data_IF_169986417713
#
_entry.id   IF_169986417713
#
_cell.length_a   1.000
_cell.length_b   1.000
_cell.length_c   1.000
_cell.angle_alpha   90.00
_cell.angle_beta   90.00
_cell.angle_gamma   90.00
#
_symmetry.space_group_name_H-M   'P 1'
#
loop_
_entity.id
_entity.type
_entity.pdbx_description
1 polymer ?
#
# COMPACT_ATOMS: atom_id res chain seq x y z
N UNK A 1 1.84 41.96 51.90
CA UNK A 1 1.68 40.66 51.58
C UNK A 1 0.68 40.11 50.71
N UNK A 2 1.36 39.61 49.36
CA UNK A 2 0.67 39.05 48.06
C UNK A 2 0.67 38.29 47.71
N UNK A 3 -0.27 36.96 48.35
CA UNK A 3 0.13 35.45 48.22
C UNK A 3 -0.06 35.53 46.86
N UNK A 4 0.64 35.04 45.59
CA UNK A 4 -0.03 34.67 44.46
C UNK A 4 -0.58 33.35 44.58
N UNK A 5 -1.68 32.74 43.97
CA UNK A 5 -1.90 31.29 44.16
C UNK A 5 -0.54 30.79 43.16
N UNK A 6 -0.09 29.42 43.70
CA UNK A 6 0.42 28.85 42.24
C UNK A 6 -0.38 28.05 41.57
N UNK A 7 -0.59 28.43 40.13
CA UNK A 7 -0.50 27.62 39.03
C UNK A 7 -1.07 25.83 39.48
N UNK A 8 -1.84 25.10 38.98
CA UNK A 8 -2.25 23.80 39.45
C UNK A 8 -1.00 23.01 38.18
N UNK A 9 -0.36 22.44 39.03
CA UNK A 9 0.48 21.33 38.28
C UNK A 9 -0.45 20.44 37.86
N UNK A 10 -0.45 20.56 36.11
CA UNK A 10 -1.04 19.19 35.53
C UNK A 10 -0.11 18.00 35.93
N UNK A 11 -1.37 17.30 36.55
CA UNK A 11 -0.61 15.84 37.05
C UNK A 11 -0.17 15.29 35.35
N UNK A 12 1.03 14.79 35.17
CA UNK A 12 1.81 14.39 34.15
C UNK A 12 0.52 12.90 34.61
N UNK A 13 0.18 12.62 33.10
CA UNK A 13 -0.58 11.48 33.28
C UNK A 13 0.56 10.35 32.78
N UNK A 14 0.71 8.78 33.70
CA UNK A 14 1.38 8.01 33.61
C UNK A 14 1.80 7.40 32.23
N UNK A 15 2.89 7.41 32.20
CA UNK A 15 3.72 7.09 30.91
C UNK A 15 3.13 5.42 30.63
N UNK A 16 1.92 5.00 29.96
CA UNK A 16 1.24 4.17 28.94
C UNK A 16 1.76 3.74 27.58
N UNK A 17 2.02 2.31 27.37
CA UNK A 17 2.07 1.90 25.72
C UNK A 17 1.85 2.50 25.05
N UNK A 18 -0.35 2.91 25.46
CA UNK A 18 -0.90 3.61 24.54
C UNK A 18 -0.47 5.61 24.02
N UNK A 19 -0.15 5.98 25.68
CA UNK A 19 0.09 7.44 25.60
C UNK A 19 1.05 7.59 24.50
N UNK A 20 2.96 6.92 24.83
CA UNK A 20 3.20 6.59 23.16
C UNK A 20 2.91 6.06 22.51
N UNK A 21 2.11 5.54 22.28
CA UNK A 21 1.65 5.29 20.47
C UNK A 21 1.28 6.12 20.07
N UNK A 22 0.10 7.43 20.71
CA UNK A 22 -0.41 8.80 20.22
C UNK A 22 0.81 9.42 19.82
N UNK A 23 1.82 9.48 20.88
CA UNK A 23 2.79 10.07 20.65
C UNK A 23 3.95 10.04 19.37
N UNK A 24 3.98 8.73 19.05
CA UNK A 24 4.29 7.99 17.77
C UNK A 24 3.44 8.13 16.70
N UNK A 25 2.10 8.28 16.37
CA UNK A 25 1.69 9.06 15.60
C UNK A 25 1.22 10.14 14.94
N UNK A 26 1.91 10.98 15.88
CA UNK A 26 2.07 12.46 16.32
C UNK A 26 3.00 13.30 16.11
N UNK A 27 3.90 12.23 15.98
CA UNK A 27 5.09 12.40 15.81
C UNK A 27 5.72 13.37 14.49
N UNK A 28 6.53 14.10 14.08
CA UNK A 28 6.91 14.81 13.22
C UNK A 28 7.49 14.22 11.77
N UNK A 29 8.70 13.56 12.43
CA UNK A 29 9.98 13.06 11.94
C UNK A 29 10.01 11.55 12.50
N UNK A 30 10.55 10.79 11.36
CA UNK A 30 10.72 9.38 11.43
C UNK A 30 11.47 9.34 12.89
N UNK A 31 12.62 9.56 12.98
CA UNK A 31 13.52 9.65 14.24
C UNK A 31 12.52 9.54 15.65
N UNK A 32 11.55 10.46 15.61
CA UNK A 32 10.68 10.64 16.70
C UNK A 32 10.10 10.17 16.93
N UNK A 33 8.92 9.63 15.75
CA UNK A 33 8.18 8.26 15.65
C UNK A 33 8.69 7.03 16.44
N UNK A 34 10.12 6.72 15.93
CA UNK A 34 10.39 5.39 16.32
C UNK A 34 11.10 5.40 17.88
N UNK A 35 11.81 6.97 18.10
CA UNK A 35 11.60 6.98 19.88
C UNK A 35 10.60 6.89 20.60
N UNK A 36 9.58 7.24 20.14
CA UNK A 36 8.45 7.61 20.85
C UNK A 36 8.07 5.64 20.85
N UNK A 37 7.79 5.22 19.72
CA UNK A 37 6.82 4.00 19.72
C UNK A 37 7.85 2.76 20.67
N UNK A 38 9.45 2.82 20.56
CA UNK A 38 10.37 2.10 21.06
C UNK A 38 10.49 2.27 22.73
N UNK A 39 9.84 3.54 23.37
CA UNK A 39 9.50 4.14 24.66
C UNK A 39 7.85 3.18 25.17
N UNK A 40 7.52 3.28 24.26
CA UNK A 40 6.21 2.19 24.38
C UNK A 40 6.35 1.29 24.45
N UNK A 41 7.36 0.34 23.89
CA UNK A 41 7.68 -1.36 23.77
C UNK A 41 8.07 -1.62 25.18
N UNK A 42 8.87 -0.60 26.03
CA UNK A 42 9.91 -0.58 27.11
C UNK A 42 9.21 -0.08 28.42
N UNK A 43 8.05 0.01 28.34
CA UNK A 43 7.23 0.74 29.77
C UNK A 43 7.17 -0.38 30.72
N UNK A 44 7.71 0.21 31.62
CA UNK A 44 8.62 -0.98 32.92
C UNK A 44 6.94 -1.26 33.71
N UNK A 45 6.58 -2.36 34.00
CA UNK A 45 5.73 -2.28 35.38
C UNK A 45 4.31 -2.71 34.46
N UNK A 46 4.16 -2.75 33.50
CA UNK A 46 2.80 -2.35 32.51
C UNK A 46 3.14 -3.37 31.70
N UNK A 47 2.00 -4.76 31.32
CA UNK A 47 1.93 -5.64 30.28
C UNK A 47 1.32 -4.70 29.09
N UNK A 48 2.42 -4.97 27.65
CA UNK A 48 1.94 -3.88 26.81
C UNK A 48 0.79 -5.03 26.02
N UNK A 49 -0.20 -4.58 25.48
CA UNK A 49 -1.46 -5.47 25.23
C UNK A 49 -0.85 -5.54 23.80
N UNK A 50 -1.34 -7.04 23.47
CA UNK A 50 -0.36 -7.41 22.03
C UNK A 50 -0.99 -6.16 20.84
N UNK A 51 -2.36 -5.83 20.85
CA UNK A 51 -3.07 -4.94 19.41
C UNK A 51 -1.77 -3.55 19.71
N UNK A 52 -1.57 -3.16 21.20
CA UNK A 52 -1.03 -1.86 21.22
C UNK A 52 0.27 -2.34 21.17
N UNK A 53 1.02 -3.29 20.91
CA UNK A 53 2.63 -3.75 20.78
C UNK A 53 2.29 -3.77 19.12
N UNK A 54 1.56 -4.66 18.53
CA UNK A 54 1.44 -4.69 16.69
C UNK A 54 1.07 -2.61 16.13
N UNK A 55 0.89 -2.32 17.02
CA UNK A 55 0.55 -0.54 16.31
C UNK A 55 1.53 0.14 16.44
N UNK A 56 2.28 -0.27 17.90
CA UNK A 56 3.36 0.33 18.30
C UNK A 56 4.80 0.26 16.91
N UNK A 57 4.78 -1.67 16.94
CA UNK A 57 6.18 -1.27 15.70
C UNK A 57 5.63 -1.05 14.27
N UNK A 58 4.46 -0.87 14.42
CA UNK A 58 4.29 -0.59 12.80
C UNK A 58 4.14 1.30 12.64
N UNK A 59 4.12 1.75 13.99
CA UNK A 59 4.93 3.26 13.36
C UNK A 59 6.30 3.13 13.12
N UNK A 60 7.26 1.75 13.72
CA UNK A 60 8.67 1.78 13.66
C UNK A 60 8.88 1.49 12.10
N UNK A 61 8.27 0.48 11.80
CA UNK A 61 7.90 0.08 10.37
C UNK A 61 7.82 1.27 9.15
N UNK A 62 6.57 2.03 9.60
CA UNK A 62 6.85 3.16 8.81
C UNK A 62 7.67 4.57 8.64
N UNK A 63 8.11 4.41 9.94
CA UNK A 63 9.25 5.23 9.68
C UNK A 63 10.86 4.91 9.36
N UNK A 64 10.81 3.32 9.36
CA UNK A 64 11.44 2.75 8.38
C UNK A 64 11.77 3.26 7.00
N UNK A 65 10.60 2.73 6.32
CA UNK A 65 9.99 3.27 5.02
C UNK A 65 10.25 4.33 4.49
N UNK A 66 9.74 5.55 4.92
CA UNK A 66 10.12 6.84 5.45
C UNK A 66 11.48 7.30 5.10
N UNK A 67 12.59 6.56 5.81
CA UNK A 67 13.76 6.45 5.45
C UNK A 67 14.50 5.51 4.49
N UNK A 68 13.67 4.99 3.62
CA UNK A 68 14.04 4.05 3.01
C UNK A 68 15.42 2.85 3.60
N UNK A 69 14.91 2.78 4.74
CA UNK A 69 15.30 1.46 5.38
C UNK A 69 14.63 0.02 5.42
N UNK A 70 14.65 -0.35 4.49
CA UNK A 70 14.29 -1.66 3.99
C UNK A 70 14.52 -2.67 4.59
N UNK A 71 15.06 -2.80 5.06
CA UNK A 71 16.05 -4.16 5.66
C UNK A 71 15.25 -3.98 7.16
N UNK A 72 15.14 -2.72 7.54
CA UNK A 72 14.97 -2.58 8.88
C UNK A 72 13.13 -2.87 8.93
N UNK A 73 12.69 -1.96 8.02
CA UNK A 73 11.14 -2.47 7.61
C UNK A 73 10.33 -3.70 8.04
N UNK A 74 11.63 -4.42 7.09
CA UNK A 74 11.26 -5.58 6.68
C UNK A 74 11.43 -6.67 7.93
N UNK A 75 12.54 -6.41 8.68
CA UNK A 75 12.87 -7.12 10.15
C UNK A 75 11.74 -6.42 10.96
N UNK A 76 11.19 -5.36 10.74
CA UNK A 76 9.72 -5.01 11.99
C UNK A 76 8.41 -5.45 11.70
N UNK A 77 8.46 -5.93 10.04
CA UNK A 77 7.12 -6.54 10.09
C UNK A 77 7.29 -7.60 10.07
N UNK A 78 8.11 -8.54 9.74
CA UNK A 78 8.05 -10.08 10.31
C UNK A 78 8.04 -9.98 12.11
N UNK A 79 8.57 -9.02 13.00
CA UNK A 79 8.24 -9.05 14.14
C UNK A 79 7.00 -9.00 14.32
N UNK A 80 6.09 -8.27 13.69
CA UNK A 80 4.75 -7.55 13.83
C UNK A 80 3.51 -9.16 13.36
N UNK A 81 3.63 -9.77 12.51
CA UNK A 81 3.80 -11.38 12.19
C UNK A 81 3.55 -11.88 13.16
N UNK A 82 4.58 -12.15 14.38
CA UNK A 82 4.66 -12.57 15.51
C UNK A 82 3.76 -12.55 16.38
N UNK A 83 3.03 -11.48 16.64
CA UNK A 83 2.08 -10.31 17.65
C UNK A 83 0.63 -11.07 17.70
N UNK A 84 0.02 -11.24 16.74
CA UNK A 84 -1.07 -11.84 16.65
C UNK A 84 -2.12 -11.11 15.96
N UNK A 85 -2.42 -10.00 16.74
CA UNK A 85 -3.62 -8.79 16.54
C UNK A 85 -3.18 -8.46 14.78
N UNK A 86 -4.33 -8.53 14.22
CA UNK A 86 -3.99 -7.86 12.90
C UNK A 86 -2.99 -8.26 11.82
N UNK A 87 -3.16 -9.68 12.14
CA UNK A 87 -2.24 -10.63 11.32
C UNK A 87 -2.16 -10.35 9.45
N UNK A 88 -3.33 -10.59 9.24
CA UNK A 88 -3.94 -10.03 7.80
C UNK A 88 -2.81 -8.24 7.35
N UNK A 89 -2.88 -7.41 8.19
CA UNK A 89 -1.83 -6.25 7.81
C UNK A 89 -0.48 -6.35 7.77
N UNK A 90 -0.31 -7.01 9.67
CA UNK A 90 1.24 -7.30 9.22
C UNK A 90 1.71 -7.93 8.25
N UNK A 91 1.29 -9.05 7.69
CA UNK A 91 1.88 -9.73 6.65
C UNK A 91 1.54 -9.20 5.48
N UNK A 92 0.73 -8.33 5.18
CA UNK A 92 0.75 -7.27 4.16
C UNK A 92 1.80 -6.60 3.74
N UNK A 93 2.35 -5.75 5.33
CA UNK A 93 3.36 -4.69 5.43
C UNK A 93 4.53 -5.63 5.32
N UNK A 94 4.84 -6.89 5.54
CA UNK A 94 6.02 -8.06 5.07
C UNK A 94 6.31 -8.50 3.76
N UNK A 95 4.68 -8.28 3.08
CA UNK A 95 4.57 -8.48 1.47
C UNK A 95 5.57 -7.53 0.79
N UNK A 96 4.80 -6.28 1.23
CA UNK A 96 5.42 -5.11 0.39
C UNK A 96 6.81 -4.43 0.56
N UNK A 97 7.29 -4.62 1.35
CA UNK A 97 9.04 -4.41 2.02
C UNK A 97 9.42 -5.82 1.29
N UNK A 98 9.10 -7.11 1.30
CA UNK A 98 9.98 -8.08 0.72
C UNK A 98 9.71 -7.53 -0.74
N UNK A 99 8.78 -7.36 -1.45
CA UNK A 99 8.79 -7.16 -3.05
C UNK A 99 9.36 -5.84 -3.14
N UNK A 100 9.72 -4.38 -2.17
CA UNK A 100 10.62 -3.43 -2.53
C UNK A 100 11.98 -4.26 -2.54
N UNK A 101 12.20 -4.67 -1.91
CA UNK A 101 13.83 -5.58 -1.82
C UNK A 101 14.22 -6.21 -2.99
N UNK A 102 12.78 -6.33 -3.98
CA UNK A 102 13.27 -7.68 -4.77
C UNK A 102 13.26 -9.01 -4.16
N UNK A 103 12.71 -9.94 -3.25
CA UNK A 103 12.32 -10.57 -2.42
C UNK A 103 11.22 -11.34 -2.54
N UNK A 104 10.56 -11.43 -3.69
CA UNK A 104 9.32 -12.07 -4.80
C UNK A 104 9.09 -13.25 -4.29
N UNK A 105 9.56 -13.86 -3.93
CA UNK A 105 9.19 -15.34 -3.04
C UNK A 105 8.45 -15.31 -1.61
N UNK A 106 9.47 -14.55 -0.78
CA UNK A 106 9.04 -14.44 0.24
C UNK A 106 7.47 -13.26 0.59
N UNK A 107 7.82 -11.99 -0.96
CA UNK A 107 6.46 -11.25 -0.83
C UNK A 107 5.28 -11.89 -1.53
N UNK A 108 5.41 -13.42 -2.45
CA UNK A 108 3.90 -13.63 -2.34
C UNK A 108 3.78 -14.70 -1.13
N UNK A 109 4.48 -15.58 -0.44
CA UNK A 109 4.10 -16.06 0.47
C UNK A 109 3.46 -15.33 1.51
N UNK A 110 4.04 -14.11 2.35
CA UNK A 110 3.67 -13.43 3.24
C UNK A 110 2.07 -12.88 2.58
N UNK A 111 1.69 -12.31 0.99
CA UNK A 111 0.93 -11.58 0.87
C UNK A 111 -0.66 -12.90 0.75
N UNK A 112 -0.08 -14.21 0.22
CA UNK A 112 -0.51 -15.33 0.51
C UNK A 112 -1.54 -15.47 2.46
N UNK A 113 -0.32 -15.45 2.69
CA UNK A 113 -0.70 -15.40 4.68
C UNK A 113 -1.61 -14.25 4.78
N UNK A 114 -1.77 -12.88 4.40
CA UNK A 114 -2.10 -12.17 4.73
C UNK A 114 -3.98 -11.90 4.00
N UNK A 115 -4.04 -12.56 3.06
CA UNK A 115 -5.26 -13.45 2.54
C UNK A 115 -5.89 -13.97 3.61
N UNK A 116 -5.11 -15.11 4.04
CA UNK A 116 -5.48 -16.23 3.88
C UNK A 116 -6.30 -15.46 6.03
N UNK A 117 -5.28 -14.54 6.09
CA UNK A 117 -6.08 -14.21 7.96
C UNK A 117 -6.76 -13.11 7.50
N UNK A 118 -7.27 -12.66 6.12
CA UNK A 118 -8.34 -11.36 6.21
C UNK A 118 -9.68 -11.39 6.53
N UNK A 119 -9.90 -10.67 7.53
CA UNK A 119 -11.52 -10.44 7.44
C UNK A 119 -12.47 -10.22 6.20
N UNK A 120 -13.55 -10.47 6.14
CA UNK A 120 -14.36 -10.39 4.89
C UNK A 120 -14.91 -9.33 4.58
N UNK A 121 -14.07 -8.04 4.90
CA UNK A 121 -14.51 -6.90 4.44
C UNK A 121 -12.73 -6.36 4.23
N UNK A 122 -11.71 -7.19 3.86
CA UNK A 122 -10.71 -7.09 3.30
C UNK A 122 -10.28 -7.76 2.50
N UNK A 123 -10.79 -8.74 2.05
CA UNK A 123 -10.61 -9.99 1.33
C UNK A 123 -10.06 -9.33 -0.33
N UNK A 124 -11.27 -8.58 -0.73
CA UNK A 124 -10.77 -8.05 -2.16
C UNK A 124 -9.46 -7.11 -2.02
N UNK A 125 -8.98 -6.23 -1.00
CA UNK A 125 -7.64 -5.86 -1.04
C UNK A 125 -6.78 -7.31 -0.83
N UNK A 126 -6.64 -7.83 -0.32
CA UNK A 126 -6.06 -8.88 -0.52
C UNK A 126 -5.48 -9.36 -1.80
N UNK A 127 -6.69 -9.83 -1.68
CA UNK A 127 -6.86 -10.89 -2.91
C UNK A 127 -6.08 -10.34 -4.51
N UNK A 128 -6.47 -8.73 -4.22
CA UNK A 128 -5.65 -8.05 -5.28
C UNK A 128 -4.36 -7.79 -5.51
N UNK A 129 -4.06 -7.48 -4.03
CA UNK A 129 -2.87 -6.91 -3.40
C UNK A 129 -1.95 -8.21 -4.03
N UNK A 130 -2.65 -9.37 -3.78
CA UNK A 130 -2.06 -10.78 -3.99
C UNK A 130 -1.58 -10.44 -5.86
N UNK A 131 -2.35 -10.62 -6.09
CA UNK A 131 -2.57 -10.53 -7.75
C UNK A 131 -1.32 -9.66 -8.53
N UNK A 132 -1.46 -8.26 -7.96
CA UNK A 132 -0.45 -7.53 -8.75
C UNK A 132 0.77 -7.94 -8.00
N UNK A 133 1.36 -8.41 -7.26
CA UNK A 133 2.49 -9.21 -7.04
C UNK A 133 2.77 -10.48 -7.90
N UNK A 134 1.61 -10.71 -7.65
CA UNK A 134 1.73 -12.52 -9.19
C UNK A 134 2.09 -11.91 -10.20
N UNK A 135 1.60 -10.59 -11.06
CA UNK A 135 1.76 -9.94 -12.88
C UNK A 135 3.09 -9.27 -12.52
N UNK A 136 3.25 -8.88 -11.47
CA UNK A 136 4.95 -8.20 -11.57
C UNK A 136 5.80 -8.96 -11.60
N UNK A 137 5.86 -10.13 -10.94
CA UNK A 137 6.36 -11.73 -10.97
C UNK A 137 6.32 -12.28 -11.91
N UNK A 138 5.41 -12.00 -13.10
CA UNK A 138 5.20 -12.88 -14.63
C UNK A 138 4.01 -13.65 -14.19
N UNK A 139 3.76 -14.02 -12.84
CA UNK A 139 2.91 -14.87 -13.10
C UNK A 139 1.65 -15.12 -13.18
N UNK A 140 0.98 -14.71 -14.76
CA UNK A 140 -0.33 -14.14 -15.07
C UNK A 140 -1.48 -15.00 -14.72
N UNK A 141 -1.35 -16.38 -14.59
CA UNK A 141 -2.17 -17.27 -14.69
C UNK A 141 -2.95 -16.60 -13.31
N UNK A 142 -1.70 -17.26 -12.36
CA UNK A 142 -2.01 -16.66 -10.71
C UNK A 142 -2.30 -15.65 -10.60
N UNK A 143 -2.31 -14.43 -11.29
CA UNK A 143 -2.79 -13.47 -10.71
C UNK A 143 -4.38 -13.15 -11.38
N UNK A 144 -4.78 -14.33 -12.34
CA UNK A 144 -6.24 -13.66 -12.93
C UNK A 144 -7.01 -14.77 -12.10
N UNK A 145 -6.39 -15.54 -11.32
CA UNK A 145 -7.53 -16.51 -11.03
C UNK A 145 -7.59 -15.56 -9.59
N UNK A 146 -6.84 -14.94 -8.62
CA UNK A 146 -6.43 -13.65 -7.52
C UNK A 146 -7.40 -12.99 -7.94
N UNK A 147 -7.29 -12.22 -8.96
CA UNK A 147 -8.62 -11.26 -9.59
C UNK A 147 -10.27 -11.57 -9.66
N UNK A 148 -9.76 -13.22 -10.02
CA UNK A 148 -11.36 -13.96 -10.24
C UNK A 148 -11.86 -13.98 -8.51
N UNK A 149 -11.09 -14.35 -7.86
CA UNK A 149 -11.46 -14.30 -6.28
C UNK A 149 -11.75 -12.87 -5.48
N UNK A 150 -10.97 -11.84 -5.90
CA UNK A 150 -11.31 -10.72 -5.78
C UNK A 150 -12.29 -9.88 -6.08
N UNK A 151 -13.21 -10.27 -7.52
CA UNK A 151 -14.22 -10.21 -8.37
C UNK A 151 -15.44 -10.67 -7.36
N UNK A 152 -15.15 -11.64 -6.92
CA UNK A 152 -16.29 -12.23 -6.31
C UNK A 152 -16.72 -11.60 -4.55
N UNK A 153 -15.48 -10.80 -4.11
CA UNK A 153 -15.62 -10.21 -2.56
C UNK A 153 -16.05 -9.09 -3.11
N UNK A 154 -15.64 -8.38 -4.29
CA UNK A 154 -15.75 -6.88 -4.80
C UNK A 154 -17.38 -6.14 -4.62
N UNK A 155 -17.46 -5.02 -3.61
CA UNK A 155 -18.45 -4.15 -3.36
C UNK A 155 -18.46 -3.05 -4.33
N UNK A 156 -17.59 -2.33 -3.48
CA UNK A 156 -17.00 -0.97 -4.00
C UNK A 156 -15.62 -1.10 -5.04
N UNK A 157 -15.28 -1.95 -4.82
CA UNK A 157 -14.06 -1.86 -5.47
C UNK A 157 -13.91 -2.60 -7.24
N UNK A 158 -15.20 -2.97 -7.78
CA UNK A 158 -15.46 -3.89 -8.31
C UNK A 158 -14.77 -3.64 -10.06
N UNK A 159 -14.76 -2.08 -10.06
CA UNK A 159 -14.34 -1.77 -11.50
C UNK A 159 -13.08 -1.59 -11.13
N UNK A 160 -12.54 -1.54 -10.19
CA UNK A 160 -10.55 -1.83 -9.93
C UNK A 160 -10.46 -2.50 -10.39
N UNK A 161 -11.06 -4.03 -9.89
CA UNK A 161 -10.36 -5.16 -10.14
C UNK A 161 -10.84 -5.30 -10.94
N UNK A 162 -12.07 -5.00 -11.90
CA UNK A 162 -12.07 -5.62 -13.24
C UNK A 162 -11.10 -4.89 -14.40
N UNK A 163 -10.68 -4.02 -14.28
CA UNK A 163 -9.53 -2.75 -14.87
C UNK A 163 -8.08 -3.51 -14.75
N UNK A 164 -8.06 -3.95 -13.13
CA UNK A 164 -6.97 -4.69 -13.20
C UNK A 164 -6.61 -6.05 -13.94
N UNK A 165 -7.72 -6.48 -13.99
CA UNK A 165 -8.00 -8.14 -14.79
C UNK A 165 -7.79 -7.96 -16.48
N UNK A 166 -8.53 -6.61 -16.53
CA UNK A 166 -8.37 -6.38 -18.09
C UNK A 166 -6.66 -6.00 -18.67
N UNK A 167 -6.10 -5.70 -17.52
CA UNK A 167 -4.51 -5.12 -17.53
C UNK A 167 -3.89 -6.30 -17.95
N UNK A 168 -4.10 -7.43 -16.85
CA UNK A 168 -3.22 -8.52 -16.85
C UNK A 168 -3.56 -9.44 -18.21
N UNK A 169 -4.63 -9.55 -18.88
CA UNK A 169 -5.38 -10.03 -19.61
C UNK A 169 -4.13 -9.50 -20.84
N UNK A 170 -3.97 -8.06 -21.13
CA UNK A 170 -2.99 -8.05 -21.91
C UNK A 170 -1.92 -7.80 -21.59
N UNK A 171 -0.97 -7.68 -20.42
CA UNK A 171 0.07 -7.87 -20.21
C UNK A 171 0.22 -9.24 -20.68
N UNK A 172 -0.19 -10.75 -20.23
CA UNK A 172 -0.41 -11.84 -20.87
C UNK A 172 -0.41 -11.80 -22.51
N UNK A 173 -0.66 -11.11 -22.85
CA UNK A 173 -0.99 -11.23 -24.76
C UNK A 173 -2.66 -12.04 -25.24
N UNK A 174 -3.44 -11.51 -24.21
CA UNK A 174 -4.32 -11.83 -24.77
C UNK A 174 -5.30 -11.09 -25.45
N UNK A 175 -6.08 -11.57 -26.37
CA UNK A 175 -6.94 -10.80 -27.56
C UNK A 175 -8.38 -10.12 -26.27
N UNK A 176 -7.97 -8.67 -26.01
CA UNK A 176 -9.18 -7.83 -25.60
C UNK A 176 -9.79 -6.81 -26.44
N UNK A 177 -10.92 -6.96 -27.47
CA UNK A 177 -11.65 -5.82 -27.75
C UNK A 177 -11.24 -4.99 -27.43
N UNK A 178 -11.37 -3.82 -28.24
CA UNK A 178 -11.10 -2.22 -27.73
C UNK A 178 -12.47 -1.69 -27.54
N UNK A 179 -13.61 -2.09 -27.56
CA UNK A 179 -15.03 -2.12 -26.63
C UNK A 179 -14.69 -2.13 -25.52
N UNK A 180 -14.35 -3.54 -25.23
CA UNK A 180 -13.98 -4.02 -24.00
C UNK A 180 -13.22 -3.28 -22.72
N UNK A 181 -11.99 -2.95 -23.59
CA UNK A 181 -11.45 -2.24 -22.77
C UNK A 181 -11.68 -0.61 -22.19
N UNK A 182 -12.30 -0.36 -23.31
CA UNK A 182 -13.09 1.51 -23.10
C UNK A 182 -13.97 1.25 -22.02
N UNK A 183 -15.02 0.21 -21.89
CA UNK A 183 -16.25 0.03 -21.36
C UNK A 183 -15.65 -0.22 -19.85
N UNK A 184 -14.66 -0.88 -19.12
CA UNK A 184 -13.95 -1.12 -18.08
C UNK A 184 -13.21 -0.21 -18.06
N UNK A 185 -12.51 0.73 -19.21
CA UNK A 185 -11.49 2.14 -18.59
C UNK A 185 -12.30 3.13 -17.86
N UNK A 186 -13.72 3.43 -18.71
CA UNK A 186 -15.13 4.31 -18.94
C UNK A 186 -15.87 4.03 -17.32
N UNK A 187 -15.85 2.89 -16.73
CA UNK A 187 -16.51 2.36 -15.25
C UNK A 187 -15.26 2.64 -14.57
N UNK A 188 -14.21 2.72 -14.38
CA UNK A 188 -13.34 2.80 -13.67
C UNK A 188 -13.04 4.46 -12.99
N UNK A 189 -12.63 4.87 -14.26
CA UNK A 189 -12.74 6.58 -14.40
C UNK A 189 -13.95 6.91 -13.41
N UNK A 190 -15.37 6.60 -13.86
CA UNK A 190 -16.53 7.14 -12.97
C UNK A 190 -16.99 7.05 -11.73
N UNK A 191 -15.98 5.59 -11.20
CA UNK A 191 -15.59 5.09 -10.03
C UNK A 191 -15.23 6.04 -8.95
N UNK A 192 -15.47 5.70 -7.71
CA UNK A 192 -14.52 6.49 -6.31
C UNK A 192 -13.16 5.94 -6.88
N UNK A 193 -12.89 4.93 -7.03
CA UNK A 193 -11.85 4.10 -7.25
C UNK A 193 -10.52 4.85 -8.82
N UNK A 194 -11.33 5.47 -9.35
CA UNK A 194 -10.40 6.32 -10.60
C UNK A 194 -9.33 7.30 -10.44
N UNK A 195 -8.79 7.67 -8.78
CA UNK A 195 -7.86 8.17 -8.64
C UNK A 195 -6.52 7.09 -8.03
N UNK A 196 -5.38 6.99 -7.54
CA UNK A 196 -4.44 6.90 -7.07
C UNK A 196 -3.74 5.70 -8.20
N UNK A 197 -4.13 4.50 -7.33
CA UNK A 197 -3.62 2.92 -8.61
C UNK A 197 -5.04 2.96 -9.61
N UNK A 198 -6.25 3.20 -9.18
CA UNK A 198 -6.92 3.00 -10.93
C UNK A 198 -6.77 4.13 -11.72
N UNK A 199 -6.18 5.27 -11.10
CA UNK A 199 -5.51 6.47 -12.30
C UNK A 199 -4.33 6.06 -13.26
N UNK A 200 -3.24 4.97 -12.78
CA UNK A 200 -2.56 4.64 -13.30
C UNK A 200 -3.35 3.02 -13.99
N UNK A 201 -3.98 2.44 -13.91
CA UNK A 201 -4.86 1.53 -14.64
C UNK A 201 -6.05 2.52 -15.91
N UNK A 202 -6.19 3.72 -15.60
CA UNK A 202 -7.25 3.99 -16.66
C UNK A 202 -6.05 4.50 -17.71
N UNK A 203 -4.58 4.58 -17.19
CA UNK A 203 -3.59 5.40 -18.21
C UNK A 203 -3.11 4.26 -19.34
N UNK A 204 -2.76 2.91 -18.32
CA UNK A 204 -2.47 1.64 -18.99
C UNK A 204 -3.43 1.10 -19.83
N UNK A 205 -4.94 0.86 -19.29
CA UNK A 205 -5.57 1.05 -20.61
C UNK A 205 -6.05 1.53 -21.84
N UNK A 206 -5.93 2.98 -21.27
CA UNK A 206 -6.03 4.01 -22.74
C UNK A 206 -4.67 3.91 -23.69
N UNK A 207 -3.26 3.32 -22.80
CA UNK A 207 -2.25 2.99 -24.03
C UNK A 207 -2.64 2.12 -24.71
N UNK A 208 -2.94 0.69 -24.32
CA UNK A 208 -3.54 -0.39 -24.77
C UNK A 208 -4.46 -0.26 -25.53
N UNK A 209 -5.62 0.41 -26.19
CA UNK A 209 -6.21 1.12 -26.56
C UNK A 209 -6.09 2.12 -28.28
N UNK A 210 -5.08 2.17 -28.21
CA UNK A 210 -3.81 3.21 -28.84
C UNK A 210 -4.32 4.83 -28.26
N UNK A 211 -5.19 5.10 -27.69
CA UNK A 211 -5.00 6.61 -27.01
C UNK A 211 -3.96 7.29 -26.05
N UNK A 212 -2.95 7.54 -26.69
CA UNK A 212 -1.72 7.96 -26.30
C UNK A 212 -1.96 9.39 -25.87
N UNK A 213 -2.77 10.19 -26.48
CA UNK A 213 -3.27 11.02 -25.48
C UNK A 213 -3.64 11.26 -24.32
N UNK A 214 -4.82 10.75 -23.66
CA UNK A 214 -5.26 10.32 -22.89
C UNK A 214 -4.43 9.21 -21.89
N UNK A 215 -3.87 8.61 -22.50
CA UNK A 215 -2.50 7.62 -21.80
C UNK A 215 -1.59 8.57 -21.29
N UNK A 216 -1.15 9.50 -22.25
CA UNK A 216 0.16 10.34 -21.73
C UNK A 216 -0.32 10.99 -20.62
N UNK A 217 -1.00 12.15 -21.03
CA UNK A 217 -2.20 12.90 -19.55
C UNK A 217 -2.22 12.30 -18.48
N UNK A 218 -3.11 11.07 -18.20
CA UNK A 218 -3.26 10.36 -16.97
C UNK A 218 -1.58 9.61 -16.39
N UNK A 219 -0.74 9.45 -17.43
CA UNK A 219 0.28 8.46 -16.67
C UNK A 219 1.39 9.61 -16.54
N UNK A 220 1.33 10.99 -16.70
CA UNK A 220 2.42 11.69 -16.34
C UNK A 220 1.88 12.31 -15.13
N UNK A 221 0.51 12.75 -14.70
CA UNK A 221 -0.32 13.18 -13.58
C UNK A 221 0.50 11.94 -12.52
N UNK A 222 0.17 10.74 -13.07
CA UNK A 222 0.67 9.89 -12.11
C UNK A 222 1.93 10.13 -11.03
N UNK A 223 2.78 9.81 -12.43
CA UNK A 223 3.99 9.87 -11.69
C UNK A 223 4.60 11.40 -11.10
N UNK A 224 3.94 12.41 -11.63
CA UNK A 224 4.50 13.36 -10.86
C UNK A 224 3.67 13.48 -9.25
N UNK A 225 2.35 12.88 -9.38
CA UNK A 225 1.93 12.46 -8.11
C UNK A 225 2.68 11.77 -7.13
N UNK A 226 3.05 10.50 -7.68
CA UNK A 226 3.88 9.97 -7.24
C UNK A 226 4.91 10.49 -6.65
N UNK A 227 5.85 11.47 -7.40
CA UNK A 227 7.17 11.92 -6.89
C UNK A 227 7.13 13.34 -5.93
N UNK A 228 6.19 13.64 -5.62
CA UNK A 228 5.61 14.34 -4.78
C UNK A 228 5.54 13.81 -3.51
N UNK A 229 5.11 12.35 -3.53
CA UNK A 229 4.61 11.86 -2.32
C UNK A 229 5.86 11.38 -1.04
N UNK A 230 5.32 10.74 -0.29
CA UNK A 230 6.41 10.31 0.61
C UNK A 230 7.22 8.93 0.59
N UNK A 231 8.37 8.92 0.83
CA UNK A 231 8.74 7.90 0.59
C UNK A 231 8.71 6.81 0.76
N UNK A 232 7.52 6.30 1.72
CA UNK A 232 7.06 4.97 1.98
C UNK A 232 5.72 5.09 0.83
N UNK A 233 4.97 6.20 0.46
CA UNK A 233 4.04 6.22 -0.82
C UNK A 233 5.06 5.30 -2.03
N UNK A 234 6.11 6.25 -2.38
CA UNK A 234 7.35 6.04 -3.44
C UNK A 234 7.60 4.77 -3.60
N UNK A 235 8.11 4.16 -2.22
CA UNK A 235 8.28 2.58 -2.26
C UNK A 235 7.24 1.83 -2.84
N UNK A 236 6.47 1.99 -2.34
CA UNK A 236 5.30 0.93 -2.59
C UNK A 236 4.61 1.19 -3.85
N UNK A 237 4.99 2.07 -4.41
CA UNK A 237 4.44 2.54 -6.14
C UNK A 237 5.45 1.89 -7.09
N UNK A 238 6.84 1.76 -6.74
CA UNK A 238 8.06 1.96 -7.21
C UNK A 238 7.79 1.04 -8.42
N UNK A 239 7.00 -0.06 -8.54
CA UNK A 239 7.12 -0.79 -9.92
C UNK A 239 5.93 -0.45 -10.57
N UNK A 240 4.72 0.48 -10.27
CA UNK A 240 3.76 1.07 -10.98
C UNK A 240 4.56 2.37 -11.73
N UNK A 241 4.76 2.83 -10.90
CA UNK A 241 5.92 4.40 -11.43
C UNK A 241 6.82 3.51 -12.42
N UNK A 242 7.34 2.37 -12.11
CA UNK A 242 8.62 2.18 -13.29
C UNK A 242 7.54 2.03 -14.84
N UNK A 243 6.62 0.70 -14.47
CA UNK A 243 5.74 0.37 -15.79
C UNK A 243 5.14 2.03 -16.43
N UNK A 244 4.68 2.98 -15.78
CA UNK A 244 3.96 3.95 -16.29
C UNK A 244 5.30 5.15 -17.29
N UNK A 245 6.75 4.79 -16.42
CA UNK A 245 7.73 5.50 -17.38
C UNK A 245 7.92 4.67 -18.48
N UNK A 246 7.64 3.36 -18.41
CA UNK A 246 8.23 2.88 -19.66
C UNK A 246 7.50 2.80 -20.72
N UNK A 247 5.72 2.94 -20.11
CA UNK A 247 4.59 3.23 -21.60
C UNK A 247 4.75 4.48 -22.30
N UNK A 248 5.52 5.05 -20.70
CA UNK A 248 5.28 6.66 -21.31
C UNK A 248 6.22 7.19 -22.85
N UNK A 249 7.55 6.00 -22.41
CA UNK A 249 8.87 6.17 -23.42
C UNK A 249 8.37 5.80 -24.42
N UNK A 250 7.23 4.54 -24.48
CA UNK A 250 7.08 3.90 -25.91
C UNK A 250 6.29 4.36 -27.04
N UNK A 251 5.33 5.40 -26.29
CA UNK A 251 4.62 6.13 -26.91
C UNK A 251 5.03 7.19 -27.89
N UNK A 252 4.38 7.61 -29.06
CA UNK A 252 4.95 8.31 -29.47
C UNK A 252 5.10 9.83 -29.39
N UNK A 253 5.33 10.82 -29.73
CA UNK A 253 5.57 12.10 -28.92
C UNK A 253 4.55 12.89 -29.32
N UNK A 254 4.03 14.10 -28.77
CA UNK A 254 2.98 14.49 -28.75
C UNK A 254 2.77 15.66 -30.27
N UNK A 255 2.11 15.49 -31.08
CA UNK A 255 1.68 16.49 -31.81
C UNK A 255 1.58 17.48 -31.69
N UNK A 256 2.25 18.55 -30.73
CA UNK A 256 1.90 19.93 -30.80
C UNK A 256 1.11 20.75 -31.76
#
# INVERSE_FOLDING_TARGET
MITHPLKPMHKRDPATPESFLAKAMDASTPDERIAFAREGLRVVGVEVHPETRMLLLREIYRAHLDTRQLCAARDVAFEMAKVGPLQDIAHHDAARVCFALGEVDDALREQRLALLAAPEDRRTFHAWSLATIEQFAGNFDAALESLERAERWATDDLDLVRAHRTYVLLERGDEVSGDAIESVERALEASRRGRGYGQFLVGVLAAYRGDHAKARAVLEAFVERGEMGSAAKMLTLREELRRARVLLSAMPPAHT
#
